data_IF_101128282590
#
_entry.id   IF_101128282590
#
_cell.length_a   1.000
_cell.length_b   1.000
_cell.length_c   1.000
_cell.angle_alpha   90.00
_cell.angle_beta   90.00
_cell.angle_gamma   90.00
#
_symmetry.space_group_name_H-M   'P 1'
#
loop_
_entity.id
_entity.type
_entity.pdbx_description
1 polymer ?
#
# COMPACT_ATOMS: atom_id res chain seq x y z
N UNK A 1 -19.70 4.53 -24.80
CA UNK A 1 -19.30 4.83 -26.07
C UNK A 1 -17.37 4.47 -25.40
N UNK A 2 -16.62 4.79 -26.47
CA UNK A 2 -15.22 4.64 -25.95
C UNK A 2 -14.69 5.71 -25.75
N UNK A 3 -14.38 5.86 -24.50
CA UNK A 3 -13.80 7.09 -24.69
C UNK A 3 -12.45 7.84 -25.01
N UNK A 4 -12.21 8.87 -25.33
CA UNK A 4 -11.65 9.06 -26.35
C UNK A 4 -9.73 9.66 -25.32
N UNK A 5 -8.93 9.05 -26.34
CA UNK A 5 -7.62 9.74 -25.48
C UNK A 5 -7.30 11.45 -25.03
N UNK A 6 -8.25 12.11 -24.82
CA UNK A 6 -8.25 14.02 -24.56
C UNK A 6 -8.83 13.04 -22.91
N UNK A 7 -10.35 13.02 -23.27
CA UNK A 7 -11.51 12.36 -21.70
C UNK A 7 -10.58 11.33 -21.27
N UNK A 8 -9.61 10.59 -21.53
CA UNK A 8 -9.11 9.57 -20.72
C UNK A 8 -7.76 10.35 -19.92
N UNK A 9 -6.98 11.16 -20.46
CA UNK A 9 -6.29 12.02 -19.65
C UNK A 9 -6.73 13.24 -18.39
N UNK A 10 -7.94 13.77 -18.89
CA UNK A 10 -8.72 14.54 -18.25
C UNK A 10 -9.28 13.40 -16.66
N UNK A 11 -9.84 12.54 -17.23
CA UNK A 11 -9.81 11.55 -15.81
C UNK A 11 -8.73 11.43 -15.17
N UNK A 12 -7.60 11.22 -15.73
CA UNK A 12 -6.66 10.56 -15.23
C UNK A 12 -5.81 12.12 -13.98
N UNK A 13 -5.72 12.88 -14.70
CA UNK A 13 -5.69 14.27 -14.19
C UNK A 13 -6.39 14.78 -12.99
N UNK A 14 -7.47 14.74 -13.21
CA UNK A 14 -8.53 15.55 -12.48
C UNK A 14 -8.09 14.10 -10.95
N UNK A 15 -8.52 12.39 -11.50
CA UNK A 15 -8.26 11.73 -10.08
C UNK A 15 -6.65 11.99 -9.16
N UNK A 16 -6.01 12.30 -10.01
CA UNK A 16 -4.54 12.30 -9.44
C UNK A 16 -4.75 13.22 -8.42
N UNK A 17 -5.73 14.70 -8.57
CA UNK A 17 -5.61 15.58 -7.91
C UNK A 17 -6.69 15.27 -6.53
N UNK A 18 -8.14 14.68 -7.00
CA UNK A 18 -9.39 14.91 -6.17
C UNK A 18 -9.36 13.12 -5.03
N UNK A 19 -8.01 12.19 -5.72
CA UNK A 19 -7.90 10.85 -5.06
C UNK A 19 -9.29 9.99 -5.03
N UNK A 20 -10.26 10.34 -6.00
CA UNK A 20 -11.56 9.85 -5.70
C UNK A 20 -12.44 9.55 -6.99
N UNK A 21 -12.65 8.56 -7.79
CA UNK A 21 -13.35 8.07 -8.81
C UNK A 21 -14.74 9.02 -8.67
N UNK A 22 -15.41 8.77 -7.41
CA UNK A 22 -16.76 9.42 -7.27
C UNK A 22 -16.70 10.95 -7.98
N UNK A 23 -15.72 11.80 -7.06
CA UNK A 23 -15.75 13.18 -7.51
C UNK A 23 -15.30 13.37 -8.70
N UNK A 24 -14.01 12.36 -9.39
CA UNK A 24 -14.14 12.57 -10.91
C UNK A 24 -14.88 12.25 -12.12
N UNK A 25 -15.88 11.27 -11.84
CA UNK A 25 -16.68 10.52 -12.85
C UNK A 25 -18.18 12.06 -12.93
N UNK A 26 -18.44 12.70 -11.60
CA UNK A 26 -19.00 13.90 -11.16
C UNK A 26 -19.00 15.39 -11.69
N UNK A 27 -17.64 15.60 -11.41
CA UNK A 27 -17.14 16.61 -11.68
C UNK A 27 -16.28 16.87 -13.46
N UNK A 28 -16.25 15.39 -14.25
CA UNK A 28 -16.43 15.30 -15.78
C UNK A 28 -17.62 14.99 -16.31
N UNK A 29 -18.74 14.52 -15.91
CA UNK A 29 -19.36 13.81 -16.25
C UNK A 29 -19.61 12.43 -17.02
N UNK A 30 -18.86 11.66 -16.40
CA UNK A 30 -18.44 10.59 -16.86
C UNK A 30 -19.10 9.44 -16.05
N UNK A 31 -19.64 8.34 -16.63
CA UNK A 31 -20.04 6.97 -15.70
C UNK A 31 -19.01 6.25 -15.07
N UNK A 32 -19.39 6.21 -13.69
CA UNK A 32 -18.33 5.92 -12.68
C UNK A 32 -18.17 4.48 -13.18
N UNK A 33 -18.36 3.40 -13.53
CA UNK A 33 -17.61 2.33 -14.13
C UNK A 33 -16.86 2.69 -15.16
N UNK A 34 -17.00 3.36 -15.62
CA UNK A 34 -16.13 3.74 -17.12
C UNK A 34 -14.63 4.77 -16.57
N UNK A 35 -14.72 5.28 -15.44
CA UNK A 35 -13.59 5.61 -14.87
C UNK A 35 -12.96 5.15 -13.66
N UNK A 36 -13.78 4.04 -12.99
CA UNK A 36 -13.05 2.68 -12.48
C UNK A 36 -12.27 2.14 -13.45
N UNK A 37 -12.67 1.38 -14.74
CA UNK A 37 -11.91 0.23 -15.76
C UNK A 37 -10.58 1.75 -16.37
N UNK A 38 -11.08 2.63 -16.28
CA UNK A 38 -9.59 3.92 -16.86
C UNK A 38 -8.91 3.26 -15.60
N UNK A 39 -8.80 3.69 -14.28
CA UNK A 39 -8.07 3.71 -13.15
C UNK A 39 -7.36 2.49 -13.03
N UNK A 40 -8.52 1.44 -13.05
CA UNK A 40 -7.70 -0.11 -13.14
C UNK A 40 -6.37 0.06 -13.92
N UNK A 41 -6.88 0.32 -15.49
CA UNK A 41 -5.88 -0.05 -16.63
C UNK A 41 -5.07 0.77 -16.67
N UNK A 42 -4.77 1.95 -15.73
CA UNK A 42 -4.01 3.08 -15.81
C UNK A 42 -3.02 2.30 -14.52
N UNK A 43 -2.17 1.79 -14.82
CA UNK A 43 -1.06 1.18 -14.54
C UNK A 43 -0.14 2.29 -13.75
N UNK A 44 0.20 3.10 -13.80
CA UNK A 44 0.52 4.67 -13.57
C UNK A 44 0.07 5.02 -12.40
N UNK A 45 -1.18 5.27 -12.15
CA UNK A 45 -2.19 5.99 -11.59
C UNK A 45 -1.94 4.95 -10.14
N UNK A 46 -2.07 3.83 -10.17
CA UNK A 46 -2.39 3.14 -9.00
C UNK A 46 -1.06 3.10 -8.32
N UNK A 47 0.31 3.40 -8.57
CA UNK A 47 1.60 3.63 -8.06
C UNK A 47 2.33 5.03 -8.60
N UNK A 48 2.93 5.78 -7.79
CA UNK A 48 3.80 6.83 -7.52
C UNK A 48 4.93 6.24 -8.22
N UNK A 49 5.27 5.28 -9.09
CA UNK A 49 6.22 4.53 -9.30
C UNK A 49 8.05 5.08 -9.00
N UNK A 50 7.48 6.63 -8.19
CA UNK A 50 8.83 7.53 -8.16
C UNK A 50 9.34 6.86 -6.80
N UNK A 51 10.72 6.27 -6.89
CA UNK A 51 11.09 5.93 -5.31
C UNK A 51 11.63 6.69 -4.87
N UNK A 52 11.00 7.95 -3.62
CA UNK A 52 11.66 8.59 -2.91
C UNK A 52 13.06 8.61 -2.17
N UNK A 53 13.09 7.29 -1.69
CA UNK A 53 14.23 6.76 -1.05
C UNK A 53 14.52 5.14 -1.05
N UNK A 54 14.90 5.52 -2.80
CA UNK A 54 15.65 4.07 -3.34
C UNK A 54 14.63 2.63 -2.77
N UNK A 55 12.84 2.81 -2.77
CA UNK A 55 12.52 1.71 -2.36
C UNK A 55 12.44 1.52 -1.08
N UNK A 56 13.35 1.61 0.19
CA UNK A 56 13.89 1.54 1.85
C UNK A 56 12.23 2.38 2.27
N UNK A 57 11.95 3.19 1.57
CA UNK A 57 10.88 3.99 2.39
C UNK A 57 11.75 5.00 3.18
N UNK A 58 10.67 5.30 4.07
CA UNK A 58 11.18 6.52 5.08
C UNK A 58 12.65 6.29 5.68
N UNK A 59 13.58 7.38 5.83
CA UNK A 59 14.61 7.04 7.08
C UNK A 59 14.84 7.06 8.00
N UNK A 60 13.37 7.80 8.88
CA UNK A 60 13.52 7.40 9.95
C UNK A 60 12.83 6.25 10.37
N UNK A 61 11.82 5.51 9.73
CA UNK A 61 11.88 4.18 10.12
C UNK A 61 12.63 3.06 9.62
N UNK A 62 13.55 2.96 8.66
CA UNK A 62 14.53 2.02 8.42
C UNK A 62 14.87 0.94 9.38
N UNK A 63 15.34 1.32 10.32
CA UNK A 63 15.34 0.71 11.60
C UNK A 63 14.73 -0.32 12.46
N UNK A 64 13.53 0.29 11.65
CA UNK A 64 12.27 -0.56 12.23
C UNK A 64 11.62 -1.59 10.53
N UNK A 65 12.63 -2.08 9.86
CA UNK A 65 12.03 -2.58 8.98
C UNK A 65 12.57 -4.42 8.99
N UNK A 66 11.25 -4.83 8.74
CA UNK A 66 11.56 -5.77 8.69
C UNK A 66 11.52 -6.74 7.74
N UNK A 67 11.06 -6.12 6.36
CA UNK A 67 10.47 -7.04 5.09
C UNK A 67 10.23 -5.94 4.34
N UNK A 68 10.61 -6.18 2.98
CA UNK A 68 10.12 -5.18 1.60
C UNK A 68 9.64 -6.27 0.59
N UNK A 69 8.44 -6.02 -0.22
CA UNK A 69 8.05 -6.51 -1.45
C UNK A 69 8.25 -5.68 -2.63
N UNK A 70 8.23 -6.21 -3.64
CA UNK A 70 6.86 -5.25 -4.57
C UNK A 70 5.32 -5.17 -4.39
N UNK A 71 4.64 -4.69 -4.94
CA UNK A 71 3.42 -3.82 -4.52
C UNK A 71 3.01 -4.85 -5.28
N UNK A 72 1.66 -5.67 -4.96
CA UNK A 72 0.67 -6.80 -5.01
C UNK A 72 1.27 -8.77 -5.05
N UNK A 73 2.70 -8.15 -4.77
CA UNK A 73 3.24 -9.53 -4.50
C UNK A 73 2.87 -10.11 -2.75
N UNK A 74 3.10 -11.50 -2.66
CA UNK A 74 3.21 -12.48 -1.55
C UNK A 74 3.84 -11.67 -0.08
N UNK A 75 3.71 -11.99 1.29
CA UNK A 75 4.95 -11.37 2.40
C UNK A 75 5.50 -13.29 2.41
N UNK A 76 7.19 -12.81 1.88
CA UNK A 76 7.11 -14.71 2.10
C UNK A 76 7.08 -14.92 4.26
N UNK A 77 6.33 -15.79 4.10
CA UNK A 77 5.95 -16.29 5.16
C UNK A 77 7.23 -17.24 5.70
N UNK A 78 8.02 -17.52 4.83
CA UNK A 78 8.85 -17.94 5.45
C UNK A 78 10.44 -17.63 6.11
N UNK A 79 9.93 -16.07 6.26
CA UNK A 79 11.58 -15.13 6.64
C UNK A 79 11.33 -15.34 7.82
N UNK A 80 12.40 -15.55 8.60
CA UNK A 80 12.57 -15.81 10.09
C UNK A 80 12.19 -14.53 10.93
N UNK A 81 12.49 -13.20 9.82
CA UNK A 81 12.33 -11.81 10.92
C UNK A 81 10.65 -11.40 10.32
N UNK A 82 10.50 -11.79 9.44
CA UNK A 82 8.55 -11.76 9.66
C UNK A 82 8.22 -12.68 10.87
N UNK A 83 8.34 -13.49 11.07
CA UNK A 83 7.95 -14.86 11.90
C UNK A 83 7.90 -14.40 13.22
N UNK A 84 9.44 -13.81 13.40
CA UNK A 84 9.92 -12.76 14.74
C UNK A 84 8.72 -11.84 14.93
N UNK A 85 9.07 -10.94 14.00
CA UNK A 85 8.28 -9.68 13.96
C UNK A 85 6.61 -9.81 13.99
N UNK A 86 6.17 -10.98 13.46
CA UNK A 86 4.50 -11.38 14.01
C UNK A 86 4.63 -12.28 15.30
N UNK A 87 5.30 -12.39 15.89
CA UNK A 87 5.47 -13.07 17.64
C UNK A 87 5.37 -11.78 18.23
N UNK A 88 6.49 -11.21 18.57
CA UNK A 88 7.07 -9.88 19.20
C UNK A 88 5.26 -9.09 18.99
N UNK A 89 4.59 -9.20 17.82
CA UNK A 89 3.18 -8.30 17.80
C UNK A 89 2.53 -8.61 18.37
N UNK A 90 2.27 -10.25 18.27
CA UNK A 90 1.01 -10.64 19.36
C UNK A 90 1.51 -10.86 20.74
N UNK A 91 2.57 -10.84 21.02
CA UNK A 91 3.10 -10.34 22.35
C UNK A 91 2.44 -8.91 22.88
N UNK A 92 2.85 -8.13 22.04
CA UNK A 92 2.51 -6.72 21.82
C UNK A 92 3.39 -5.70 22.26
N UNK A 93 4.84 -6.61 21.78
CA UNK A 93 5.52 -5.17 21.82
C UNK A 93 5.78 -4.84 21.66
N UNK A 94 5.58 -4.79 19.89
CA UNK A 94 5.63 -4.02 18.61
C UNK A 94 4.39 -3.70 17.85
N UNK A 95 4.38 -2.98 17.89
CA UNK A 95 3.00 -2.41 16.18
C UNK A 95 3.70 -2.67 14.96
N UNK A 96 3.10 -3.56 13.93
CA UNK A 96 3.32 -4.07 12.65
C UNK A 96 2.53 -2.56 11.43
N UNK A 97 3.52 -1.56 11.24
CA UNK A 97 2.83 -0.87 10.10
C UNK A 97 3.55 -0.96 8.54
N UNK A 98 3.00 -0.94 7.88
CA UNK A 98 3.47 -0.83 6.21
C UNK A 98 3.15 0.65 5.79
N UNK A 99 4.61 0.63 5.12
CA UNK A 99 4.59 1.57 4.20
C UNK A 99 5.11 1.79 2.63
N UNK A 100 5.14 2.40 2.35
CA UNK A 100 5.35 2.49 0.42
C UNK A 100 6.35 3.78 0.13
N UNK A 101 7.18 2.71 -0.98
CA UNK A 101 7.83 3.77 -1.62
C UNK A 101 8.54 3.23 -3.02
N UNK A 102 7.49 4.17 -3.95
CA UNK A 102 7.33 3.60 -5.30
C UNK A 102 6.64 2.32 -5.21
N UNK A 103 7.46 1.69 -5.84
CA UNK A 103 6.99 0.01 -5.84
C UNK A 103 6.94 -0.62 -5.12
N UNK A 104 7.46 -0.87 -3.65
CA UNK A 104 8.06 -1.69 -2.85
C UNK A 104 7.13 -1.21 -1.73
N UNK A 105 6.11 -2.11 -1.00
CA UNK A 105 5.72 -2.09 0.03
C UNK A 105 6.60 -2.36 1.19
N UNK A 106 6.64 -1.80 2.62
CA UNK A 106 7.78 -1.98 3.52
C UNK A 106 7.25 -2.09 4.49
N UNK A 107 7.46 -3.53 5.47
CA UNK A 107 7.05 -3.50 6.44
C UNK A 107 7.40 -3.28 7.94
N UNK A 108 7.44 -2.74 8.59
CA UNK A 108 7.99 -2.47 9.89
C UNK A 108 7.20 -2.94 11.14
N UNK A 109 8.28 -2.82 12.32
CA UNK A 109 7.89 -3.55 13.85
C UNK A 109 8.73 -2.25 14.74
N UNK A 110 7.60 -1.56 14.72
CA UNK A 110 7.60 -0.67 15.55
C UNK A 110 7.49 -0.79 17.32
N UNK A 111 8.57 -0.80 18.30
CA UNK A 111 8.30 -0.86 19.34
C UNK A 111 7.50 -0.10 19.98
N UNK A 112 6.18 -0.89 20.82
CA UNK A 112 5.48 0.15 21.77
C UNK A 112 6.23 0.62 22.86
N UNK A 113 5.72 1.61 23.61
CA UNK A 113 5.76 1.93 24.81
C UNK A 113 5.42 1.33 25.99
N UNK A 114 4.42 0.36 25.70
CA UNK A 114 4.06 -0.35 26.64
C UNK A 114 3.15 -1.30 25.76
N UNK A 115 3.69 -2.90 26.36
CA UNK A 115 3.24 -4.14 26.04
C UNK A 115 1.81 -4.34 26.29
N UNK A 116 1.28 -4.74 25.33
CA UNK A 116 -0.10 -4.91 25.01
C UNK A 116 -0.64 -6.10 24.08
N UNK A 117 -0.46 -7.50 25.10
CA UNK A 117 -0.67 -8.79 24.25
C UNK A 117 -1.83 -8.58 23.22
N UNK A 118 -1.67 -9.08 22.07
CA UNK A 118 -2.76 -9.81 20.99
C UNK A 118 -3.13 -10.96 20.64
N UNK A 119 -4.79 -10.98 20.19
CA UNK A 119 -4.81 -12.61 19.90
C UNK A 119 -3.96 -12.97 19.17
N UNK A 120 -3.99 -14.19 18.70
CA UNK A 120 -3.13 -15.03 18.04
C UNK A 120 -3.04 -15.33 16.64
N UNK A 121 -3.40 -13.77 16.10
CA UNK A 121 -4.02 -13.46 14.26
C UNK A 121 -2.98 -14.51 13.83
N UNK A 122 -1.67 -14.59 13.78
CA UNK A 122 -0.82 -15.90 13.05
C UNK A 122 -0.71 -17.11 12.99
N UNK A 123 -1.20 -17.66 14.41
CA UNK A 123 -1.44 -18.74 14.33
C UNK A 123 -2.16 -19.28 13.63
N UNK A 124 -2.20 -19.79 12.24
CA UNK A 124 -2.95 -20.57 11.44
C UNK A 124 -3.29 -22.19 12.12
N UNK A 125 -4.28 -22.40 12.38
CA UNK A 125 -4.92 -24.01 13.48
C UNK A 125 -3.79 -25.04 12.98
N UNK A 126 -3.30 -26.06 13.78
CA UNK A 126 -2.88 -27.16 13.77
C UNK A 126 -3.43 -28.17 12.34
#
# INVERSE_FOLDING_TARGET
MSLTTKDKTAILEHYRRSRSPFKTAQALGFELSEVWELINDSVELLHSRQERFGGFGRPELVRFTVARRKAGSGWNNASPELRQARRLYEEGTVELATGRDGLWEILYAIPRKRPQPRPHYFRLGV
#
